data_IF_568410682782
#
_entry.id   IF_568410682782
#
_cell.length_a   1.000
_cell.length_b   1.000
_cell.length_c   1.000
_cell.angle_alpha   90.00
_cell.angle_beta   90.00
_cell.angle_gamma   90.00
#
_symmetry.space_group_name_H-M   'P 1'
#
loop_
_entity.id
_entity.type
_entity.pdbx_description
1 polymer ?
#
# COMPACT_ATOMS: atom_id res chain seq x y z
N UNK A 1 10.56 22.26 19.33
CA UNK A 1 10.18 22.22 17.44
C UNK A 1 10.52 20.89 16.81
N UNK A 2 9.08 20.28 16.72
CA UNK A 2 9.82 18.42 16.09
C UNK A 2 8.85 18.41 14.80
N UNK A 3 10.14 18.87 13.79
CA UNK A 3 9.67 18.90 12.16
C UNK A 3 9.91 17.62 11.98
N UNK A 4 9.13 16.93 12.61
CA UNK A 4 8.83 15.08 12.20
C UNK A 4 8.54 15.09 10.43
N UNK A 5 9.74 14.75 9.26
CA UNK A 5 9.26 14.36 8.64
C UNK A 5 8.16 13.30 8.46
N UNK A 6 7.28 13.15 7.27
CA UNK A 6 6.22 12.28 7.28
C UNK A 6 6.79 11.04 7.34
N UNK A 7 6.25 9.80 8.12
CA UNK A 7 7.07 8.58 8.12
C UNK A 7 6.80 7.80 7.05
N UNK A 8 7.87 7.96 6.03
CA UNK A 8 7.84 7.17 5.11
C UNK A 8 8.37 5.87 5.37
N UNK A 9 7.63 4.58 4.33
CA UNK A 9 7.91 2.90 4.82
C UNK A 9 9.47 2.53 4.54
N UNK A 10 9.82 2.41 5.66
CA UNK A 10 10.80 1.76 5.45
C UNK A 10 10.99 1.03 3.92
N UNK A 11 12.06 1.13 3.16
CA UNK A 11 11.83 0.11 1.86
C UNK A 11 12.21 -1.55 2.03
N UNK A 12 11.72 -2.35 1.64
CA UNK A 12 11.79 -3.62 1.58
C UNK A 12 12.66 -4.16 1.15
N UNK A 13 13.72 -4.74 1.82
CA UNK A 13 14.70 -5.39 1.37
C UNK A 13 14.86 -6.33 0.70
N UNK A 14 15.69 -6.54 -0.28
CA UNK A 14 15.79 -7.41 -1.83
C UNK A 14 16.87 -8.28 -1.48
N UNK A 15 16.31 -9.73 -0.78
CA UNK A 15 17.46 -10.46 -0.73
C UNK A 15 18.31 -10.72 -2.27
N UNK A 16 20.05 -11.17 -2.19
CA UNK A 16 21.09 -10.66 -3.37
C UNK A 16 20.26 -11.74 -4.21
N UNK A 17 19.60 -13.24 -4.32
CA UNK A 17 18.92 -13.81 -5.25
C UNK A 17 18.17 -13.36 -6.43
N UNK A 18 17.15 -11.78 -5.76
CA UNK A 18 16.72 -11.20 -6.52
C UNK A 18 17.06 -9.93 -6.81
N UNK A 19 18.24 -9.46 -6.75
CA UNK A 19 19.21 -8.59 -6.93
C UNK A 19 18.58 -7.83 -8.29
N UNK A 20 17.86 -8.56 -9.41
CA UNK A 20 17.73 -8.05 -10.73
C UNK A 20 15.57 -6.86 -10.47
N UNK A 21 15.62 -7.31 -8.86
CA UNK A 21 14.35 -6.24 -8.54
C UNK A 21 14.85 -5.28 -8.04
N UNK A 22 16.02 -4.73 -7.94
CA UNK A 22 16.68 -3.19 -7.19
C UNK A 22 15.92 -2.60 -9.00
N UNK A 23 16.53 -2.68 -10.00
CA UNK A 23 15.98 -1.84 -11.18
C UNK A 23 14.94 -1.94 -11.37
N UNK A 24 13.85 -2.50 -11.13
CA UNK A 24 12.49 -2.16 -10.81
C UNK A 24 12.28 -1.54 -9.69
N UNK A 25 12.55 -1.45 -8.78
CA UNK A 25 11.91 -0.66 -7.72
C UNK A 25 12.47 0.74 -8.14
N UNK A 26 13.85 0.88 -8.78
CA UNK A 26 14.19 2.15 -9.10
C UNK A 26 13.38 3.03 -10.16
N UNK A 27 13.21 1.98 -11.24
CA UNK A 27 11.44 2.47 -12.16
C UNK A 27 10.76 3.03 -11.46
N UNK A 28 10.19 2.20 -10.54
CA UNK A 28 8.70 2.26 -9.84
C UNK A 28 8.83 4.37 -8.88
N UNK A 29 10.37 4.42 -8.63
CA UNK A 29 10.80 5.82 -8.04
C UNK A 29 10.15 6.69 -9.23
N UNK A 30 11.24 6.36 -10.06
CA UNK A 30 11.09 7.13 -11.54
C UNK A 30 9.57 7.35 -12.15
N UNK A 31 8.89 6.70 -11.83
CA UNK A 31 7.70 6.61 -12.36
C UNK A 31 6.37 7.53 -10.90
N UNK A 32 7.30 7.85 -9.93
CA UNK A 32 6.51 8.76 -9.07
C UNK A 32 5.62 7.68 -8.14
N UNK A 33 5.65 6.30 -7.97
CA UNK A 33 4.71 5.47 -7.10
C UNK A 33 5.03 5.73 -5.65
N UNK A 34 3.66 5.40 -5.28
CA UNK A 34 3.65 6.12 -3.58
C UNK A 34 4.77 4.62 -3.05
N UNK A 35 5.55 4.99 -2.04
CA UNK A 35 6.52 4.51 -0.83
C UNK A 35 5.47 3.26 -0.44
N UNK A 36 4.68 3.21 -0.07
CA UNK A 36 3.56 1.85 0.07
C UNK A 36 3.58 1.07 -0.82
N UNK A 37 3.10 1.82 -1.91
CA UNK A 37 2.53 0.85 -3.31
C UNK A 37 3.94 -0.16 -3.95
N UNK A 38 5.39 0.63 -4.08
CA UNK A 38 6.56 0.36 -4.33
C UNK A 38 7.15 -1.15 -3.27
N UNK A 39 6.90 -1.15 -2.02
CA UNK A 39 6.88 -1.45 -1.07
C UNK A 39 6.55 -3.09 -1.45
N UNK A 40 4.83 -2.73 -1.53
CA UNK A 40 3.83 -3.78 -1.62
C UNK A 40 4.07 -4.65 -2.78
N UNK A 41 4.64 -3.68 -3.83
CA UNK A 41 4.67 -4.78 -5.61
C UNK A 41 5.67 -5.39 -5.25
N UNK A 42 7.08 -5.16 -4.69
CA UNK A 42 8.92 -5.61 -4.68
C UNK A 42 7.98 -6.80 -3.38
N UNK A 43 7.66 -7.02 -2.67
CA UNK A 43 7.46 -7.79 -1.52
C UNK A 43 6.38 -8.72 -2.31
N UNK A 44 5.57 -8.67 -2.78
CA UNK A 44 4.67 -9.33 -3.82
C UNK A 44 5.20 -10.08 -4.62
N UNK A 45 6.46 -9.52 -5.39
CA UNK A 45 7.03 -10.33 -6.51
C UNK A 45 8.32 -10.79 -6.06
N UNK A 46 9.18 -10.67 -4.70
CA UNK A 46 9.25 -11.87 -3.89
C UNK A 46 8.89 -12.67 -3.35
N UNK A 47 7.63 -12.73 -2.87
CA UNK A 47 6.88 -14.04 -2.55
C UNK A 47 6.55 -14.95 -3.97
N UNK A 48 6.34 -14.01 -4.48
CA UNK A 48 5.98 -14.86 -5.62
C UNK A 48 7.20 -15.51 -6.61
N UNK A 49 8.51 -15.36 -6.60
CA UNK A 49 9.93 -15.03 -7.31
C UNK A 49 10.18 -16.54 -6.10
N UNK A 50 9.95 -17.06 -4.81
CA UNK A 50 10.11 -17.90 -3.84
C UNK A 50 9.13 -19.15 -4.38
N UNK A 51 8.50 -19.07 -5.34
CA UNK A 51 7.58 -20.14 -5.45
C UNK A 51 7.80 -21.23 -7.01
N UNK A 52 8.89 -20.79 -7.12
CA UNK A 52 9.57 -21.85 -7.96
C UNK A 52 11.34 -21.71 -8.16
N UNK A 53 12.13 -22.30 -8.78
CA UNK A 53 13.08 -22.67 -8.93
C UNK A 53 13.71 -21.37 -10.02
N UNK A 54 12.78 -21.21 -10.98
CA UNK A 54 12.93 -20.46 -11.99
C UNK A 54 13.36 -19.22 -11.74
N UNK A 55 14.07 -17.85 -12.04
CA UNK A 55 14.47 -16.97 -12.25
C UNK A 55 12.76 -15.96 -13.04
N UNK A 56 12.09 -15.12 -11.82
CA UNK A 56 11.06 -14.35 -12.23
C UNK A 56 11.47 -13.78 -13.67
N UNK A 57 12.43 -13.07 -14.01
CA UNK A 57 12.10 -12.49 -15.61
C UNK A 57 12.23 -13.41 -16.48
N UNK A 58 12.80 -14.81 -16.43
CA UNK A 58 12.28 -15.81 -17.87
C UNK A 58 11.70 -16.66 -17.71
N UNK A 59 10.11 -16.59 -16.47
CA UNK A 59 8.76 -16.79 -16.37
C UNK A 59 8.04 -17.06 -17.77
N UNK A 60 7.36 -17.95 -17.96
CA UNK A 60 6.64 -17.48 -19.49
C UNK A 60 5.24 -17.77 -18.62
N UNK A 61 4.42 -18.27 -19.65
CA UNK A 61 2.80 -17.81 -18.87
C UNK A 61 2.40 -19.27 -18.10
N UNK A 62 2.90 -20.47 -18.76
CA UNK A 62 2.65 -21.44 -17.29
C UNK A 62 3.40 -21.08 -15.99
N UNK A 63 4.01 -20.88 -15.72
CA UNK A 63 5.02 -20.29 -14.78
C UNK A 63 4.06 -19.08 -13.61
N UNK A 64 3.37 -18.63 -14.77
CA UNK A 64 2.72 -17.76 -13.97
C UNK A 64 1.26 -18.66 -13.43
N UNK A 65 0.84 -19.46 -14.15
CA UNK A 65 -0.54 -20.05 -13.90
C UNK A 65 0.26 -20.92 -12.68
N UNK A 66 1.11 -21.49 -12.58
CA UNK A 66 1.65 -22.74 -11.98
C UNK A 66 1.76 -21.75 -10.26
N UNK A 67 2.56 -20.67 -9.89
CA UNK A 67 2.76 -19.60 -9.03
C UNK A 67 1.11 -18.94 -8.63
N UNK A 68 0.07 -18.97 -9.74
CA UNK A 68 -1.39 -18.35 -8.84
C UNK A 68 -1.88 -19.70 -8.18
N UNK A 69 -1.73 -20.98 -9.36
CA UNK A 69 -2.40 -21.71 -8.17
C UNK A 69 -1.25 -22.38 -6.59
N UNK A 70 -0.09 -22.23 -6.79
CA UNK A 70 0.79 -22.11 -5.35
C UNK A 70 -0.31 -21.03 -4.19
N UNK A 71 -0.04 -19.90 -4.79
CA UNK A 71 -0.43 -18.92 -4.00
C UNK A 71 -2.18 -19.72 -3.70
N UNK A 72 -3.00 -19.45 -4.45
CA UNK A 72 -3.86 -20.18 -3.89
C UNK A 72 -4.11 -21.44 -2.52
N UNK A 73 -2.95 -22.51 -2.71
CA UNK A 73 -2.82 -23.98 -2.12
C UNK A 73 -2.39 -23.17 -0.88
N UNK A 74 -1.48 -21.97 -0.89
CA UNK A 74 -0.77 -21.16 0.59
C UNK A 74 -2.48 -20.27 0.84
N UNK A 75 -3.53 -20.41 0.66
CA UNK A 75 -5.02 -19.13 0.89
C UNK A 75 -4.65 -18.05 0.80
N UNK A 76 -3.48 -17.86 0.19
CA UNK A 76 -4.24 -15.94 -0.15
C UNK A 76 -4.89 -16.06 -0.44
N UNK A 77 -5.37 -14.73 -0.42
CA UNK A 77 -6.65 -13.60 -0.09
C UNK A 77 -7.17 -13.32 -1.88
N UNK A 78 -8.45 -13.37 -2.06
CA UNK A 78 -8.14 -13.08 -3.46
C UNK A 78 -7.41 -11.66 -3.97
N UNK A 79 -7.94 -10.64 -3.18
CA UNK A 79 -7.14 -9.10 -3.07
C UNK A 79 -5.75 -9.33 -3.09
N UNK A 80 -5.15 -10.35 -2.47
CA UNK A 80 -4.09 -10.50 -2.37
C UNK A 80 -3.09 -11.07 -3.49
N UNK A 81 -4.03 -11.92 -4.38
CA UNK A 81 -3.79 -12.78 -5.68
C UNK A 81 -3.89 -11.57 -6.61
N UNK A 82 -4.89 -10.65 -6.76
CA UNK A 82 -4.90 -9.87 -7.27
C UNK A 82 -3.86 -8.79 -7.28
N UNK A 83 -2.94 -8.35 -6.21
CA UNK A 83 -2.01 -7.40 -5.97
C UNK A 83 -0.99 -8.05 -6.57
N UNK A 84 -0.73 -9.00 -6.68
CA UNK A 84 0.61 -10.11 -6.89
C UNK A 84 0.61 -9.86 -8.30
N UNK A 85 -0.95 -9.93 -9.20
CA UNK A 85 -0.81 -10.09 -10.66
C UNK A 85 -0.48 -8.94 -10.99
N UNK A 86 -0.54 -8.02 -10.21
CA UNK A 86 -0.67 -6.27 -10.98
C UNK A 86 0.80 -5.68 -10.45
N UNK A 87 1.50 -6.29 -9.73
CA UNK A 87 2.82 -6.09 -9.69
C UNK A 87 3.84 -7.18 -10.58
N UNK A 88 3.46 -8.26 -10.87
CA UNK A 88 3.81 -9.26 -12.42
C UNK A 88 3.59 -8.49 -13.42
N UNK A 89 2.79 -7.52 -13.67
CA UNK A 89 2.63 -6.85 -14.94
C UNK A 89 2.95 -5.67 -14.90
N UNK A 90 3.05 -5.10 -13.61
CA UNK A 90 3.88 -3.64 -14.21
C UNK A 90 5.67 -4.42 -13.72
N UNK A 91 6.32 -5.38 -13.75
CA UNK A 91 7.02 -6.19 -13.49
C UNK A 91 7.77 -6.47 -15.17
N UNK A 92 6.91 -7.18 -15.58
CA UNK A 92 7.06 -6.91 -17.00
C UNK A 92 6.93 -5.95 -18.32
N UNK A 93 6.03 -5.44 -17.69
CA UNK A 93 6.08 -3.97 -18.60
C UNK A 93 7.27 -3.27 -18.51
N UNK A 94 8.28 -3.23 -17.30
CA UNK A 94 9.35 -2.56 -16.71
C UNK A 94 10.46 -3.43 -18.23
N UNK A 95 10.59 -4.77 -17.69
CA UNK A 95 11.27 -5.58 -18.53
C UNK A 95 11.03 -5.32 -20.47
N UNK A 96 9.86 -4.97 -20.31
CA UNK A 96 9.87 -4.31 -22.31
C UNK A 96 10.34 -3.07 -21.96
N UNK A 97 10.15 -2.55 -21.68
CA UNK A 97 10.52 -0.80 -21.75
C UNK A 97 11.99 -0.58 -21.45
N UNK A 98 12.84 -1.71 -21.19
CA UNK A 98 14.25 -1.84 -21.01
C UNK A 98 14.64 -2.44 -21.92
N UNK A 99 14.06 -2.99 -22.60
CA UNK A 99 14.15 -4.24 -23.87
C UNK A 99 14.86 -5.60 -23.68
N UNK A 100 14.96 -5.62 -22.30
CA UNK A 100 15.00 -7.00 -21.84
C UNK A 100 14.38 -8.24 -22.17
N UNK A 101 13.05 -7.72 -22.36
CA UNK A 101 12.06 -9.26 -23.14
C UNK A 101 11.14 -8.36 -23.90
N UNK A 102 10.39 -9.22 -24.58
CA UNK A 102 9.50 -8.45 -26.17
C UNK A 102 8.18 -8.87 -25.72
N UNK A 103 7.95 -10.30 -25.00
CA UNK A 103 6.57 -10.72 -24.62
C UNK A 103 5.94 -10.35 -23.03
N UNK A 104 4.66 -10.43 -22.78
CA UNK A 104 4.35 -10.28 -21.57
C UNK A 104 3.70 -11.89 -20.97
N UNK A 105 4.41 -12.37 -20.08
CA UNK A 105 3.61 -13.49 -19.81
C UNK A 105 2.31 -13.78 -19.04
N UNK A 106 1.92 -12.20 -18.46
CA UNK A 106 1.25 -11.85 -17.46
C UNK A 106 -0.23 -11.44 -18.34
N UNK A 107 -0.42 -11.38 -19.60
CA UNK A 107 -1.18 -10.55 -20.79
C UNK A 107 -2.53 -11.47 -20.69
N UNK A 108 -2.52 -12.44 -20.56
CA UNK A 108 -3.69 -13.45 -20.81
C UNK A 108 -4.12 -14.00 -19.71
N UNK A 109 -3.70 -13.58 -17.87
CA UNK A 109 -4.03 -13.61 -17.39
C UNK A 109 -5.54 -12.84 -16.45
N UNK A 110 -6.36 -13.42 -16.49
CA UNK A 110 -7.32 -12.45 -15.75
C UNK A 110 -7.28 -11.85 -14.30
N UNK A 111 -7.54 -10.92 -13.80
CA UNK A 111 -7.40 -10.71 -12.62
C UNK A 111 -8.71 -11.61 -11.75
N UNK A 112 -8.59 -12.26 -10.30
CA UNK A 112 -9.90 -12.46 -9.65
C UNK A 112 -10.83 -11.28 -9.79
N UNK A 113 -12.48 -11.76 -10.03
CA UNK A 113 -13.06 -11.20 -9.22
C UNK A 113 -13.41 -10.78 -7.89
N UNK A 114 -12.92 -9.76 -7.35
CA UNK A 114 -13.03 -9.08 -6.04
C UNK A 114 -14.58 -8.70 -5.52
N UNK A 115 -15.82 -9.77 -4.67
CA UNK A 115 -16.59 -9.53 -4.22
C UNK A 115 -16.45 -7.86 -3.49
N UNK A 116 -17.56 -7.03 -3.73
CA UNK A 116 -17.29 -5.63 -3.02
C UNK A 116 -17.79 -6.26 -1.84
N UNK A 117 -17.02 -6.92 -0.98
CA UNK A 117 -17.39 -6.24 0.65
C UNK A 117 -18.26 -5.27 0.69
N UNK A 118 -19.37 -5.10 1.58
CA UNK A 118 -19.82 -4.02 1.69
C UNK A 118 -19.16 -3.09 3.01
N UNK A 119 -19.12 -1.71 3.70
CA UNK A 119 -18.36 -1.27 4.25
C UNK A 119 -18.97 -1.62 5.36
N UNK A 120 -18.00 -2.03 6.74
CA UNK A 120 -18.55 -1.92 8.01
C UNK A 120 -18.60 -0.21 8.43
N UNK A 121 -19.96 -0.47 8.20
CA UNK A 121 -19.81 1.16 8.91
C UNK A 121 -20.46 1.13 10.83
N UNK A 122 -19.73 2.01 11.50
CA UNK A 122 -20.02 2.43 12.81
C UNK A 122 -21.02 2.84 13.07
N UNK A 123 -21.95 2.24 14.16
CA UNK A 123 -23.29 4.05 13.88
C UNK A 123 -22.81 4.82 14.99
N UNK A 124 -23.44 5.57 14.61
CA UNK A 124 -23.42 6.75 15.76
C UNK A 124 -22.73 6.83 17.12
N UNK A 125 -24.05 5.98 17.81
CA UNK A 125 -23.43 5.50 19.15
C UNK A 125 -21.82 4.88 19.42
N UNK A 126 -21.61 3.92 18.57
CA UNK A 126 -20.02 3.24 18.22
C UNK A 126 -19.22 4.12 17.96
N UNK A 127 -19.67 5.15 17.38
CA UNK A 127 -18.52 6.38 17.27
C UNK A 127 -18.27 7.42 18.31
N UNK A 128 -19.33 7.73 19.01
CA UNK A 128 -19.18 8.28 20.34
C UNK A 128 -18.51 7.44 21.74
N UNK A 129 -18.95 6.37 21.81
CA UNK A 129 -18.34 5.70 22.02
C UNK A 129 -16.86 5.94 22.49
N UNK A 130 -16.29 5.40 21.17
CA UNK A 130 -14.93 5.67 20.57
C UNK A 130 -14.39 6.88 20.93
N UNK A 131 -14.99 7.75 20.55
CA UNK A 131 -14.48 9.22 20.82
C UNK A 131 -14.17 9.63 22.59
N UNK A 132 -15.13 9.24 23.18
CA UNK A 132 -15.00 8.96 24.66
C UNK A 132 -14.33 8.02 25.62
N UNK A 133 -13.68 7.02 24.65
CA UNK A 133 -12.97 6.18 25.68
C UNK A 133 -11.92 6.36 26.17
N UNK A 134 -10.93 7.46 25.63
CA UNK A 134 -9.64 7.67 25.81
C UNK A 134 -9.22 8.58 27.45
N UNK A 135 -9.05 8.01 28.35
CA UNK A 135 -8.98 8.86 29.77
C UNK A 135 -8.53 10.50 29.42
N UNK A 136 -8.80 11.52 29.43
CA UNK A 136 -8.45 12.94 29.39
C UNK A 136 -7.90 13.08 30.42
N UNK A 137 -7.48 12.59 31.49
CA UNK A 137 -7.06 12.58 32.19
C UNK A 137 -5.28 12.79 32.52
N UNK A 138 -5.21 11.85 31.46
CA UNK A 138 -3.54 11.44 30.82
C UNK A 138 -3.13 12.59 29.87
N UNK A 139 -1.87 12.48 29.27
CA UNK A 139 -1.43 13.53 28.39
C UNK A 139 -1.98 12.56 27.35
N UNK A 140 -1.76 11.30 27.33
CA UNK A 140 -2.16 10.14 25.95
C UNK A 140 -3.31 10.14 25.58
N UNK A 141 -3.77 10.18 26.52
CA UNK A 141 -5.70 10.08 26.37
C UNK A 141 -6.68 11.19 25.89
N UNK A 142 -5.79 12.38 26.07
CA UNK A 142 -6.23 13.72 25.78
C UNK A 142 -5.53 13.80 24.50
N UNK A 143 -4.59 13.30 24.09
CA UNK A 143 -4.02 13.51 22.62
C UNK A 143 -4.98 12.43 21.39
N UNK A 144 -5.22 11.32 22.63
CA UNK A 144 -6.18 10.39 21.53
C UNK A 144 -7.55 10.62 21.31
N UNK A 145 -8.42 11.49 22.20
CA UNK A 145 -9.23 12.03 22.22
C UNK A 145 -9.56 13.21 21.26
N UNK A 146 -8.45 14.02 21.07
CA UNK A 146 -8.25 15.37 20.07
C UNK A 146 -8.06 14.44 18.84
N UNK A 147 -7.27 13.24 18.31
CA UNK A 147 -7.25 12.67 17.35
C UNK A 147 -8.72 12.17 16.89
N UNK A 148 -9.43 11.37 17.56
CA UNK A 148 -10.34 11.08 17.17
C UNK A 148 -11.89 12.07 16.49
N UNK A 149 -12.05 13.11 17.82
CA UNK A 149 -12.66 13.86 17.00
C UNK A 149 -12.06 15.04 15.84
N UNK A 150 -10.66 15.46 15.13
CA UNK A 150 -10.33 15.45 14.81
C UNK A 150 -10.21 14.81 12.84
N UNK A 151 -10.44 13.12 13.21
CA UNK A 151 -10.99 12.36 12.44
C UNK A 151 -12.06 12.44 11.90
N UNK A 152 -12.84 12.61 12.93
CA UNK A 152 -14.66 12.44 12.64
C UNK A 152 -15.06 13.80 12.14
N UNK A 153 -14.50 14.98 12.58
CA UNK A 153 -15.20 16.07 11.94
C UNK A 153 -14.40 16.56 10.89
N UNK A 154 -13.08 15.81 10.07
CA UNK A 154 -12.97 16.34 8.91
C UNK A 154 -12.80 15.15 8.03
N UNK A 155 -13.21 14.24 8.37
CA UNK A 155 -13.06 12.60 7.40
C UNK A 155 -11.82 12.48 7.02
N UNK A 156 -10.81 12.86 8.22
CA UNK A 156 -9.15 12.68 7.54
C UNK A 156 -9.17 11.10 7.53
N UNK A 157 -7.81 10.72 6.25
CA UNK A 157 -7.29 9.48 6.66
C UNK A 157 -6.22 9.75 7.49
N UNK A 158 -6.26 8.16 8.12
CA UNK A 158 -5.13 8.06 9.51
C UNK A 158 -3.98 8.63 9.20
N UNK A 159 -3.43 8.41 8.06
CA UNK A 159 -2.24 9.66 7.48
C UNK A 159 -2.13 10.41 6.84
N UNK A 160 -2.98 11.18 6.92
CA UNK A 160 -3.48 12.57 6.88
C UNK A 160 -3.30 13.40 8.29
N UNK A 161 -4.08 12.32 8.90
CA UNK A 161 -4.16 13.11 10.58
C UNK A 161 -2.41 12.90 11.14
N UNK A 162 -1.99 11.70 11.21
CA UNK A 162 -0.40 11.80 11.66
C UNK A 162 0.66 12.25 11.00
N UNK A 163 0.44 13.13 9.98
CA UNK A 163 1.42 13.86 9.63
C UNK A 163 0.52 15.17 9.14
N UNK A 164 -0.42 15.73 10.03
CA UNK A 164 -1.11 16.85 10.19
C UNK A 164 -0.12 18.19 10.97
N UNK A 165 0.18 18.87 10.70
CA UNK A 165 0.99 19.53 11.14
C UNK A 165 0.33 21.05 11.71
N UNK A 166 0.55 21.62 13.05
CA UNK A 166 -0.06 22.80 13.52
C UNK A 166 -0.16 23.89 12.62
N UNK A 167 1.33 24.15 11.28
CA UNK A 167 0.67 25.17 11.09
C UNK A 167 -0.43 25.35 9.88
N UNK A 168 -1.14 24.03 9.38
CA UNK A 168 -1.67 24.19 9.08
C UNK A 168 -3.44 23.90 9.36
N UNK A 169 -3.17 24.22 10.52
CA UNK A 169 -4.62 24.18 11.49
C UNK A 169 -4.75 25.36 11.74
N UNK A 170 -5.86 25.99 11.32
CA UNK A 170 -6.68 27.69 12.04
C UNK A 170 -7.83 27.53 13.01
N UNK A 171 -7.67 27.79 14.02
CA UNK A 171 -8.26 27.28 15.37
C UNK A 171 -9.16 28.74 15.48
N UNK A 172 -9.45 29.77 14.45
CA UNK A 172 -9.73 30.96 14.69
C UNK A 172 -10.99 30.96 13.66
N UNK A 173 -10.32 30.34 12.39
CA UNK A 173 -11.66 30.23 11.53
C UNK A 173 -11.97 28.70 11.29
N UNK A 174 -11.95 27.62 12.15
CA UNK A 174 -12.25 26.74 12.22
C UNK A 174 -12.00 25.47 11.17
N UNK A 175 -10.98 25.84 10.60
CA UNK A 175 -10.43 24.58 9.00
C UNK A 175 -9.75 23.95 9.05
N UNK A 176 -8.69 23.21 8.51
CA UNK A 176 -7.48 22.68 8.65
C UNK A 176 -7.12 22.78 7.13
N UNK A 177 -6.05 22.29 6.90
CA UNK A 177 -5.34 22.49 5.27
C UNK A 177 -4.40 21.42 5.37
N UNK A 178 -5.30 20.08 4.06
CA UNK A 178 -4.77 18.94 3.91
C UNK A 178 -4.05 18.93 2.53
N UNK A 179 -3.03 18.19 2.00
CA UNK A 179 -2.16 17.85 0.65
C UNK A 179 -2.95 16.14 1.05
N UNK A 180 -3.66 16.19 -0.40
CA UNK A 180 -4.19 14.73 0.02
C UNK A 180 -3.55 14.22 -1.45
N UNK A 181 -3.94 12.84 -1.49
CA UNK A 181 -2.89 12.10 -2.23
C UNK A 181 -3.20 12.62 -3.56
N UNK A 182 -1.43 12.69 -4.75
CA UNK A 182 -1.74 12.94 -5.90
C UNK A 182 -1.51 14.78 -6.07
N UNK A 183 -1.02 15.20 -4.75
CA UNK A 183 -0.84 16.63 -4.30
C UNK A 183 -2.13 18.14 -4.52
N UNK A 184 -2.99 16.75 -4.69
CA UNK A 184 -4.65 17.48 -4.83
C UNK A 184 -4.71 18.10 -3.46
#
# INVERSE_FOLDING_TARGET
MLNKKPRIPSPVQIPEAFSYLQGFRDYLIAQTVSPHTRNAYVSDLIQCAECLVKPLPEWNHDDISDVLIELTKQQKSPRSIARCLSALRSFYKFLREQKLRSDNPVAAHKTPKLGRALPKDLSEADVEALIHAPDINTALGLRDRAMFEVLYACGLRVTELINLRLDLINLKQGYLRIVGKGNK
#
